data_IF_104568980237
#
_entry.id   IF_104568980237
#
_cell.length_a   1.000
_cell.length_b   1.000
_cell.length_c   1.000
_cell.angle_alpha   90.00
_cell.angle_beta   90.00
_cell.angle_gamma   90.00
#
_symmetry.space_group_name_H-M   'P 1'
#
loop_
_entity.id
_entity.type
_entity.pdbx_description
1 polymer ?
#
# COMPACT_ATOMS: atom_id res chain seq x y z
N UNK A 1 -14.16 2.09 -14.92
CA UNK A 1 -13.32 0.49 -14.99
C UNK A 1 -12.34 0.04 -14.45
N UNK A 2 -12.19 -1.00 -13.36
CA UNK A 2 -11.29 -1.91 -12.80
C UNK A 2 -9.96 -2.08 -13.66
N UNK A 3 -9.11 -0.95 -13.49
CA UNK A 3 -7.23 -1.43 -13.98
C UNK A 3 -6.23 -2.13 -13.44
N UNK A 4 -5.88 -3.21 -13.50
CA UNK A 4 -5.21 -4.25 -12.98
C UNK A 4 -3.55 -3.70 -13.30
N UNK A 5 -2.97 -3.82 -13.00
CA UNK A 5 -1.51 -3.70 -13.45
C UNK A 5 -0.58 -4.96 -12.75
N UNK A 6 0.15 -5.62 -13.52
CA UNK A 6 1.33 -6.83 -12.80
C UNK A 6 2.79 -6.51 -13.04
N UNK A 7 3.57 -6.81 -12.47
CA UNK A 7 4.58 -6.50 -11.91
C UNK A 7 5.65 -7.68 -11.16
N UNK A 8 6.72 -8.54 -12.51
CA UNK A 8 7.05 -9.64 -12.34
C UNK A 8 7.72 -10.03 -11.65
N UNK A 9 8.71 -9.16 -11.11
CA UNK A 9 9.88 -9.17 -10.16
C UNK A 9 10.00 -8.14 -9.02
N UNK A 10 8.68 -8.03 -8.46
CA UNK A 10 9.16 -7.06 -7.21
C UNK A 10 7.18 -6.71 -6.65
N UNK A 11 6.95 -5.91 -5.85
CA UNK A 11 5.38 -5.17 -5.38
C UNK A 11 5.41 -4.50 -6.33
N UNK A 12 4.31 -4.47 -6.52
CA UNK A 12 3.09 -3.42 -6.95
C UNK A 12 2.11 -3.23 -6.40
N UNK A 13 1.62 -1.85 -6.16
CA UNK A 13 0.16 -1.50 -5.40
C UNK A 13 -0.16 -0.40 -6.13
N UNK A 14 -1.59 -0.42 -6.14
CA UNK A 14 -2.77 1.49 -6.16
C UNK A 14 -3.56 1.28 -5.34
N UNK A 15 -3.05 2.61 -5.28
CA UNK A 15 -4.15 3.53 -4.08
C UNK A 15 -4.89 4.01 -5.11
N UNK A 16 -6.08 4.68 -4.57
CA UNK A 16 -7.20 5.14 -5.33
C UNK A 16 -7.16 6.61 -4.03
N UNK A 17 -6.79 7.47 -5.09
CA UNK A 17 -6.75 9.14 -4.98
C UNK A 17 -8.17 9.15 -4.62
N UNK A 18 -9.03 9.91 -3.54
CA UNK A 18 -10.46 10.17 -3.68
C UNK A 18 -11.03 11.74 -3.99
N UNK A 19 -9.60 12.44 -4.10
CA UNK A 19 -9.69 14.00 -4.55
C UNK A 19 -9.60 13.73 -6.54
N UNK A 20 -8.74 13.12 -7.46
CA UNK A 20 -8.47 13.20 -8.50
C UNK A 20 -9.43 12.08 -9.48
N UNK A 21 -10.01 11.30 -8.08
CA UNK A 21 -10.52 10.25 -8.59
C UNK A 21 -9.80 8.93 -9.99
N UNK A 22 -8.52 8.71 -9.62
CA UNK A 22 -7.47 7.98 -9.81
C UNK A 22 -6.81 7.25 -9.02
N UNK A 23 -6.19 6.48 -9.70
CA UNK A 23 -4.97 5.30 -9.05
C UNK A 23 -4.14 5.55 -9.34
N UNK A 24 -3.19 6.29 -7.89
CA UNK A 24 -1.71 6.40 -7.99
C UNK A 24 -1.00 4.49 -7.77
N UNK A 25 0.01 4.50 -8.36
CA UNK A 25 0.51 3.28 -8.34
C UNK A 25 2.24 3.39 -8.64
N UNK A 26 2.80 2.32 -7.39
CA UNK A 26 3.82 2.38 -6.72
C UNK A 26 4.58 0.79 -7.25
N UNK A 27 5.56 0.31 -7.82
CA UNK A 27 6.33 -0.68 -7.90
C UNK A 27 8.10 -0.63 -7.67
N UNK A 28 8.09 -1.87 -6.89
CA UNK A 28 9.90 -1.92 -7.00
C UNK A 28 10.26 -3.82 -7.00
N UNK A 29 11.40 -3.69 -7.60
CA UNK A 29 12.25 -4.46 -7.51
C UNK A 29 12.39 -5.50 -6.59
N UNK A 30 12.29 -6.36 -6.37
CA UNK A 30 12.55 -7.72 -5.10
C UNK A 30 12.05 -7.03 -3.89
N UNK A 31 11.11 -6.38 -3.56
CA UNK A 31 10.42 -5.83 -2.78
C UNK A 31 9.35 -5.64 -2.49
N UNK A 32 8.25 -5.90 -1.62
CA UNK A 32 7.18 -5.84 -1.40
C UNK A 32 6.85 -4.31 -1.15
N UNK A 33 6.12 -3.93 -1.51
CA UNK A 33 5.05 -2.07 -1.61
C UNK A 33 4.01 -2.20 -1.26
N UNK A 34 3.41 -1.58 -0.03
CA UNK A 34 1.78 -0.78 0.09
C UNK A 34 1.88 0.28 0.05
N UNK A 35 0.92 0.64 -0.46
CA UNK A 35 0.46 2.42 -0.13
C UNK A 35 -0.67 2.26 0.50
N UNK A 36 -1.22 3.19 1.59
CA UNK A 36 -2.28 4.10 2.07
C UNK A 36 -2.74 5.55 1.90
N UNK A 37 -3.87 6.10 1.51
CA UNK A 37 -4.20 7.33 1.67
C UNK A 37 -4.53 7.66 2.95
N UNK A 38 -3.59 9.10 3.62
CA UNK A 38 -3.88 9.51 4.36
C UNK A 38 -4.94 10.49 4.23
N UNK A 39 -6.57 10.04 4.97
CA UNK A 39 -7.16 11.84 4.54
C UNK A 39 -7.05 12.55 5.51
N UNK A 40 -6.23 12.76 6.79
CA UNK A 40 -6.29 14.42 6.95
C UNK A 40 -4.94 14.83 6.58
N UNK A 41 -3.96 14.14 6.17
CA UNK A 41 -2.66 14.43 5.55
C UNK A 41 -3.30 14.90 4.16
N UNK A 42 -3.97 14.32 3.41
CA UNK A 42 -4.34 14.31 2.13
C UNK A 42 -3.48 14.13 1.49
N UNK A 43 -2.56 13.07 1.61
CA UNK A 43 -1.08 12.45 0.89
C UNK A 43 -1.48 10.82 0.82
N UNK A 44 -0.51 10.19 -0.24
CA UNK A 44 0.06 8.67 -0.27
C UNK A 44 0.75 8.43 0.77
N UNK A 45 1.04 7.80 1.67
CA UNK A 45 2.51 7.24 2.29
C UNK A 45 1.83 5.58 1.89
N UNK A 46 3.66 5.33 1.67
CA UNK A 46 4.26 4.02 0.96
C UNK A 46 5.31 3.36 1.73
N UNK A 47 4.72 1.83 2.17
CA UNK A 47 6.02 1.60 2.79
C UNK A 47 6.56 0.48 2.03
N UNK A 48 7.71 0.04 2.10
CA UNK A 48 8.59 -0.99 1.15
C UNK A 48 9.32 -2.03 2.58
N UNK A 49 9.46 -3.08 1.61
CA UNK A 49 9.89 -4.08 2.82
C UNK A 49 10.82 -4.91 1.78
N UNK A 50 11.99 -5.04 1.71
CA UNK A 50 12.92 -6.15 1.21
C UNK A 50 12.71 -7.47 0.72
N UNK A 51 12.26 -8.47 0.17
CA UNK A 51 11.89 -9.83 0.01
C UNK A 51 10.98 -10.17 1.22
N UNK A 52 9.72 -9.18 0.91
CA UNK A 52 8.63 -9.99 1.72
C UNK A 52 7.57 -8.80 1.72
N UNK A 53 6.66 -8.89 2.16
CA UNK A 53 5.63 -8.61 2.04
C UNK A 53 5.47 -7.11 3.48
N UNK A 54 4.03 -6.48 2.82
CA UNK A 54 3.85 -4.87 3.60
C UNK A 54 2.30 -5.07 3.99
N UNK A 55 1.65 -4.22 4.75
CA UNK A 55 0.31 -3.62 5.05
C UNK A 55 0.35 -2.99 5.16
N UNK A 56 -0.53 -1.66 5.36
CA UNK A 56 -0.98 -0.73 5.82
C UNK A 56 -2.46 -0.29 5.91
N UNK A 57 -2.82 0.48 7.26
CA UNK A 57 -4.36 0.37 7.42
C UNK A 57 -4.23 1.71 7.76
N UNK A 58 -5.29 2.66 7.66
CA UNK A 58 -5.30 3.44 8.19
C UNK A 58 -6.57 3.62 9.14
N UNK A 59 -5.87 3.64 10.47
CA UNK A 59 -6.73 3.69 11.75
C UNK A 59 -7.14 4.73 11.66
N UNK A 60 -8.90 5.73 11.63
CA UNK A 60 -9.20 6.47 12.03
C UNK A 60 -9.49 7.39 13.30
N UNK A 61 -9.40 6.44 14.13
CA UNK A 61 -9.47 7.54 15.57
C UNK A 61 -8.30 8.16 16.24
N UNK A 62 -7.13 7.36 15.63
CA UNK A 62 -6.05 8.03 15.69
C UNK A 62 -5.18 8.89 14.52
N UNK A 63 -6.07 8.84 12.99
CA UNK A 63 -5.97 9.55 12.45
C UNK A 63 -4.16 9.46 11.75
N UNK A 64 -4.02 7.34 12.17
CA UNK A 64 -2.21 7.27 11.67
C UNK A 64 -2.17 5.81 11.11
N UNK A 65 -1.33 5.66 10.23
CA UNK A 65 -1.71 4.10 9.13
C UNK A 65 -0.32 3.39 10.22
N UNK A 66 -0.88 2.15 10.49
CA UNK A 66 -0.30 1.16 11.20
C UNK A 66 0.19 -0.14 10.37
N UNK A 67 0.97 0.02 10.55
CA UNK A 67 2.08 -1.24 9.23
C UNK A 67 2.40 -2.63 9.71
N UNK A 68 2.27 -3.43 8.84
CA UNK A 68 2.83 -5.12 9.44
C UNK A 68 3.57 -5.02 8.17
N UNK A 69 4.72 -5.78 8.75
CA UNK A 69 5.57 -5.98 7.13
C UNK A 69 6.33 -7.31 7.69
N UNK A 70 6.66 -8.43 6.91
CA UNK A 70 7.24 -10.19 7.20
C UNK A 70 8.03 -10.87 6.30
N UNK A 71 8.82 -11.66 5.92
CA UNK A 71 9.08 -12.01 5.26
C UNK A 71 8.43 -13.38 4.45
N UNK A 72 7.48 -14.05 5.44
CA UNK A 72 6.65 -15.00 5.49
C UNK A 72 5.14 -14.72 5.45
N UNK A 73 4.61 -13.70 5.28
CA UNK A 73 3.09 -13.15 5.84
C UNK A 73 2.17 -13.27 4.62
N UNK A 74 1.22 -13.72 5.25
CA UNK A 74 -0.26 -13.76 4.89
C UNK A 74 -1.01 -11.96 5.99
N UNK A 75 -1.16 -11.30 5.91
CA UNK A 75 -2.21 -10.06 6.73
C UNK A 75 -3.44 -10.40 6.52
N UNK A 76 -3.98 -10.63 8.02
CA UNK A 76 -5.73 -10.82 8.23
C UNK A 76 -5.84 -9.86 8.77
N UNK A 77 -7.23 -8.84 8.55
CA UNK A 77 -7.83 -7.78 9.44
C UNK A 77 -9.13 -8.85 10.02
N UNK A 78 -8.80 -8.75 11.43
CA UNK A 78 -10.54 -8.86 11.95
C UNK A 78 -11.12 -7.83 12.50
#
# INVERSE_FOLDING_TARGET
>A
STVWKQYRYGGIHGVFNPVTRLIEWEHVFQTGVYGVFNPKLNIFEWKKFYKGGVHGIHNPSIGTIEWQASCHSVFVIL
#
